data_IF_172146949226
#
_entry.id   IF_172146949226
#
_cell.length_a   1.000
_cell.length_b   1.000
_cell.length_c   1.000
_cell.angle_alpha   90.00
_cell.angle_beta   90.00
_cell.angle_gamma   90.00
#
_symmetry.space_group_name_H-M   'P 1'
#
loop_
_entity.id
_entity.type
_entity.pdbx_description
1 polymer ?
#
# COMPACT_ATOMS: atom_id res chain seq x y z
N UNK A 1 11.70 -15.33 0.89
CA UNK A 1 10.87 -14.90 0.83
C UNK A 1 10.44 -13.60 -0.49
N UNK A 2 9.96 -14.35 -1.71
CA UNK A 2 9.76 -13.45 -2.99
C UNK A 2 8.58 -12.99 -2.71
N UNK A 3 8.50 -11.43 -2.55
CA UNK A 3 7.25 -10.83 -2.85
C UNK A 3 7.48 -10.54 -4.06
N UNK A 4 6.14 -10.33 -4.78
CA UNK A 4 5.93 -10.18 -6.46
C UNK A 4 5.25 -8.72 -6.44
N UNK A 5 6.17 -7.44 -6.52
CA UNK A 5 5.22 -6.09 -6.86
C UNK A 5 4.37 -6.26 -8.42
N UNK A 6 3.49 -5.90 -7.90
CA UNK A 6 1.90 -5.23 -8.69
C UNK A 6 1.88 -3.89 -9.45
N UNK A 7 1.87 -2.73 -8.54
CA UNK A 7 1.57 -1.87 -8.69
C UNK A 7 2.44 -0.64 -7.49
N UNK A 8 2.67 0.70 -8.80
CA UNK A 8 3.44 2.07 -7.66
C UNK A 8 2.47 3.14 -7.63
N UNK A 9 2.15 3.37 -7.21
CA UNK A 9 1.51 4.78 -7.66
C UNK A 9 1.44 5.64 -6.42
N UNK A 10 2.38 6.74 -7.18
CA UNK A 10 2.72 8.22 -6.53
C UNK A 10 1.88 8.93 -6.24
N UNK A 11 1.31 9.27 -5.10
CA UNK A 11 0.27 10.03 -4.40
C UNK A 11 0.50 11.40 -3.38
N UNK A 12 1.04 12.55 -3.92
CA UNK A 12 1.79 13.43 -3.13
C UNK A 12 3.02 13.29 -2.72
N UNK A 13 3.86 13.17 -1.55
CA UNK A 13 5.15 12.86 -0.97
C UNK A 13 4.78 11.38 -0.63
N UNK A 14 3.62 10.31 -0.80
CA UNK A 14 3.21 9.21 -0.44
C UNK A 14 3.57 8.53 -1.95
N UNK A 15 3.99 7.02 -1.56
CA UNK A 15 3.77 6.26 -2.36
C UNK A 15 3.20 4.99 -1.78
N UNK A 16 1.84 4.58 -2.92
CA UNK A 16 1.45 3.21 -2.60
C UNK A 16 1.85 2.22 -3.32
N UNK A 17 2.09 1.07 -2.87
CA UNK A 17 2.84 0.15 -3.17
C UNK A 17 2.14 -1.13 -3.00
N UNK A 18 1.72 -2.05 -3.78
CA UNK A 18 1.18 -3.04 -3.80
C UNK A 18 1.47 -4.90 -4.51
N UNK A 19 1.62 -5.33 -3.45
CA UNK A 19 2.19 -6.68 -4.14
C UNK A 19 1.76 -8.00 -3.67
N UNK A 20 2.15 -9.09 -4.01
CA UNK A 20 1.34 -10.48 -3.86
C UNK A 20 2.87 -11.13 -2.91
N UNK A 21 2.22 -11.80 -2.04
CA UNK A 21 3.48 -12.72 -1.31
C UNK A 21 3.14 -14.17 -1.93
N UNK A 22 4.53 -14.86 -0.98
CA UNK A 22 4.63 -16.49 -1.31
C UNK A 22 3.15 -17.08 -0.75
N UNK A 23 2.59 -16.72 0.13
CA UNK A 23 1.06 -17.00 -0.11
C UNK A 23 -0.05 -16.80 -1.10
N UNK A 24 0.16 -16.09 -1.88
CA UNK A 24 -0.96 -15.27 -2.99
C UNK A 24 -1.67 -14.75 -2.21
N UNK A 25 -1.44 -13.93 -1.26
CA UNK A 25 -1.94 -13.07 -0.68
C UNK A 25 -1.50 -11.34 -1.03
N UNK A 26 -2.40 -10.35 -0.98
CA UNK A 26 -2.35 -9.45 -1.61
C UNK A 26 -2.15 -8.06 -0.13
N UNK A 27 -1.12 -7.38 -0.39
CA UNK A 27 -0.29 -6.46 0.36
C UNK A 27 -0.44 -5.50 -0.20
N UNK A 28 -0.76 -4.11 0.73
CA UNK A 28 -0.47 -2.61 0.55
C UNK A 28 0.45 -2.32 1.41
N UNK A 29 1.50 -1.07 0.77
CA UNK A 29 2.39 -0.35 1.79
C UNK A 29 2.38 1.00 1.48
N UNK A 30 2.12 1.92 2.20
CA UNK A 30 2.46 3.25 2.22
C UNK A 30 3.80 3.93 2.53
N UNK A 31 4.88 4.24 1.35
CA UNK A 31 5.57 4.97 1.89
C UNK A 31 5.98 6.30 1.66
N UNK A 32 6.86 7.32 2.49
CA UNK A 32 7.26 8.37 2.82
C UNK A 32 8.82 8.47 2.33
N UNK A 33 9.07 9.22 2.00
CA UNK A 33 10.69 9.33 1.55
C UNK A 33 11.27 8.19 1.10
N UNK A 34 12.22 7.40 2.22
CA UNK A 34 12.75 6.04 2.57
C UNK A 34 12.18 5.41 3.57
N UNK A 35 11.27 5.48 3.77
CA UNK A 35 10.39 5.15 5.27
C UNK A 35 9.14 4.20 4.71
N UNK A 36 8.61 3.25 5.47
CA UNK A 36 7.14 2.62 5.55
C UNK A 36 6.48 3.44 6.48
N UNK A 37 5.43 4.19 6.33
CA UNK A 37 4.46 4.38 7.27
C UNK A 37 3.36 3.51 7.44
N UNK A 38 2.89 3.25 6.34
CA UNK A 38 1.98 2.03 7.04
C UNK A 38 2.15 0.95 5.84
N UNK A 39 2.29 -0.43 7.24
CA UNK A 39 2.00 -1.91 6.24
C UNK A 39 0.42 -2.60 7.02
N UNK A 40 -0.15 -3.29 5.52
CA UNK A 40 -1.57 -3.75 6.13
C UNK A 40 -1.34 -5.16 5.67
N UNK A 41 -2.45 -5.54 6.22
CA UNK A 41 -3.03 -7.06 6.34
C UNK A 41 -3.15 -7.83 5.16
N UNK A 42 -3.78 -9.23 5.12
CA UNK A 42 -3.63 -9.97 4.23
C UNK A 42 -5.03 -9.64 3.44
N UNK A 43 -5.04 -9.40 2.00
CA UNK A 43 -6.00 -9.17 1.11
C UNK A 43 -6.11 -10.51 0.13
N UNK A 44 -7.47 -10.63 -0.48
CA UNK A 44 -7.61 -11.71 -1.29
C UNK A 44 -7.66 -11.56 -2.41
N UNK A 45 -7.96 -10.12 -2.72
CA UNK A 45 -8.10 -9.41 -3.96
C UNK A 45 -6.72 -8.28 -4.25
N UNK A 46 -6.93 -7.99 -5.69
CA UNK A 46 -5.58 -6.79 -6.09
C UNK A 46 -6.46 -5.64 -5.41
N UNK A 47 -7.57 -5.62 -5.80
CA UNK A 47 -8.30 -4.29 -5.65
C UNK A 47 -8.63 -4.05 -4.38
N UNK A 48 -8.94 -4.50 -3.04
CA UNK A 48 -9.22 -4.24 -1.78
C UNK A 48 -8.05 -3.33 -1.78
N UNK A 49 -7.15 -3.90 -1.80
CA UNK A 49 -5.77 -3.58 -1.15
C UNK A 49 -5.29 -2.40 -1.63
N UNK A 50 -5.66 -2.29 -3.17
CA UNK A 50 -5.82 -0.71 -3.57
C UNK A 50 -6.50 0.08 -2.96
N UNK A 51 -7.88 -0.42 -2.73
CA UNK A 51 -9.04 0.86 -2.24
C UNK A 51 -8.43 0.86 -1.10
N UNK A 52 -8.17 0.22 0.08
CA UNK A 52 -7.66 0.26 1.64
C UNK A 52 -6.27 1.02 1.70
N UNK A 53 -5.31 0.82 0.38
CA UNK A 53 -3.86 1.52 0.51
C UNK A 53 -4.68 3.07 0.40
N UNK A 54 -5.38 3.54 -0.85
CA UNK A 54 -5.66 4.94 -0.68
C UNK A 54 -6.55 5.45 -0.08
N UNK A 55 -7.07 4.74 0.24
CA UNK A 55 -8.43 5.44 1.59
C UNK A 55 -7.01 5.38 2.95
N UNK A 56 -6.12 4.73 3.56
CA UNK A 56 -5.08 5.07 4.18
C UNK A 56 -3.95 6.26 4.00
N UNK A 57 -3.68 6.49 2.20
CA UNK A 57 -3.27 7.67 1.96
C UNK A 57 -4.20 8.85 2.38
N UNK A 58 -5.69 8.72 1.74
CA UNK A 58 -6.67 9.66 2.01
C UNK A 58 -6.62 10.63 3.60
N UNK A 59 -6.25 9.66 4.63
CA UNK A 59 -6.75 9.57 5.84
C UNK A 59 -5.97 10.16 6.60
N UNK A 60 -4.49 9.63 5.82
CA UNK A 60 -3.21 10.58 5.99
C UNK A 60 -2.58 11.83 5.97
N UNK A 61 -3.22 11.99 4.54
CA UNK A 61 -3.57 13.55 3.99
C UNK A 61 -4.19 14.09 4.65
N UNK A 62 -5.28 14.52 5.40
CA UNK A 62 -6.27 14.58 6.06
C UNK A 62 -5.65 15.39 7.12
N UNK A 63 -4.69 14.21 8.00
CA UNK A 63 -4.77 13.91 9.14
C UNK A 63 -3.25 15.30 9.25
N UNK A 64 -2.71 15.57 8.79
CA UNK A 64 -2.04 16.78 8.46
C UNK A 64 -2.19 18.08 7.69
N UNK A 65 -3.27 18.55 7.39
CA UNK A 65 -4.01 19.45 6.99
C UNK A 65 -4.58 20.21 8.03
#
# INVERSE_FOLDING_TARGET
MTAKLLSMTAVNQLTLVIYLDQYGYYHYEVIHGKGVLQNTEIFYNQQAAEIEGMLCINSILNYYK
#
